data_IF_085561132749
#
_entry.id   IF_085561132749
#
_cell.length_a   1.000
_cell.length_b   1.000
_cell.length_c   1.000
_cell.angle_alpha   90.00
_cell.angle_beta   90.00
_cell.angle_gamma   90.00
#
_symmetry.space_group_name_H-M   'P 1'
#
loop_
_entity.id
_entity.type
_entity.pdbx_description
1 polymer ?
#
# COMPACT_ATOMS: atom_id res chain seq x y z
N UNK A 1 5.79 -74.81 9.69
CA UNK A 1 6.03 -73.82 8.56
C UNK A 1 4.22 -72.48 8.64
N UNK A 2 4.97 -71.60 9.16
CA UNK A 2 3.57 -70.97 9.51
C UNK A 2 3.66 -69.36 8.53
N UNK A 3 2.68 -69.77 7.66
CA UNK A 3 1.90 -69.04 6.68
C UNK A 3 1.55 -67.00 7.46
N UNK A 4 2.08 -66.13 7.38
CA UNK A 4 1.92 -65.00 7.56
C UNK A 4 0.91 -64.10 6.51
N UNK A 5 -0.09 -63.56 7.46
CA UNK A 5 -0.96 -63.17 6.51
C UNK A 5 -0.53 -61.78 5.91
N UNK A 6 -0.30 -61.81 4.87
CA UNK A 6 0.00 -60.40 3.86
C UNK A 6 -0.92 -59.61 3.78
N UNK A 7 -0.52 -58.27 4.56
CA UNK A 7 -1.24 -57.41 4.84
C UNK A 7 -2.41 -56.82 3.56
N UNK A 8 -3.53 -56.83 3.38
CA UNK A 8 -4.36 -56.52 1.67
C UNK A 8 -4.33 -55.09 2.38
N UNK A 9 -3.86 -54.48 0.91
CA UNK A 9 -3.47 -53.22 0.56
C UNK A 9 -5.24 -52.88 0.04
N UNK A 10 -6.08 -53.17 0.24
CA UNK A 10 -7.41 -52.43 -0.20
C UNK A 10 -7.10 -50.66 0.06
N UNK A 11 -6.53 -49.75 -0.41
CA UNK A 11 -6.32 -48.70 -0.77
C UNK A 11 -8.00 -48.68 -1.68
N UNK A 12 -8.92 -48.30 -1.18
CA UNK A 12 -10.39 -48.14 -1.66
C UNK A 12 -9.99 -46.43 -2.11
N UNK A 13 -9.66 -46.19 -3.52
CA UNK A 13 -9.68 -45.17 -3.82
C UNK A 13 -10.70 -44.28 -3.48
N UNK A 14 -10.85 -43.91 -2.71
CA UNK A 14 -11.68 -42.97 -2.36
C UNK A 14 -12.03 -41.25 -3.31
N UNK A 15 -12.88 -41.04 -3.61
CA UNK A 15 -13.57 -40.16 -4.98
C UNK A 15 -12.33 -38.48 -4.42
N UNK A 16 -11.79 -37.61 -4.83
CA UNK A 16 -10.30 -36.89 -4.61
C UNK A 16 -10.82 -36.15 -3.63
N UNK A 17 -12.30 -35.61 -3.35
CA UNK A 17 -12.62 -34.32 -2.39
C UNK A 17 -12.52 -35.36 -1.28
N UNK A 18 -12.76 -36.22 -1.10
CA UNK A 18 -13.01 -37.35 0.47
C UNK A 18 -12.24 -37.67 0.95
N UNK A 19 -10.92 -37.74 -0.24
CA UNK A 19 -9.30 -38.30 0.35
C UNK A 19 -8.99 -36.75 0.68
N UNK A 20 -9.11 -35.64 0.05
CA UNK A 20 -8.88 -34.31 0.50
C UNK A 20 -8.91 -33.95 1.63
N UNK A 21 -10.47 -34.03 2.56
CA UNK A 21 -10.96 -34.03 3.75
C UNK A 21 -10.60 -34.87 4.82
N UNK A 22 -10.06 -36.33 4.85
CA UNK A 22 -9.99 -37.34 5.50
C UNK A 22 -8.44 -37.41 5.85
N UNK A 23 -7.43 -37.34 4.73
CA UNK A 23 -6.44 -36.96 4.79
C UNK A 23 -5.51 -35.93 3.73
N UNK A 24 -5.06 -34.38 4.44
CA UNK A 24 -5.53 -33.64 3.21
C UNK A 24 -3.93 -33.84 3.26
N UNK A 25 -2.98 -33.97 4.38
CA UNK A 25 -1.52 -34.01 4.40
C UNK A 25 -0.73 -34.97 3.40
N UNK A 26 -1.89 -36.63 3.13
CA UNK A 26 -1.46 -37.45 2.37
C UNK A 26 -2.13 -36.98 0.91
N UNK A 27 -3.31 -36.35 0.57
CA UNK A 27 -3.89 -35.70 -0.36
C UNK A 27 -2.60 -34.91 -1.02
N UNK A 28 -2.26 -34.28 -0.74
CA UNK A 28 -1.25 -33.12 -1.21
C UNK A 28 0.18 -33.89 -1.71
N UNK A 29 0.40 -34.85 -0.45
CA UNK A 29 1.45 -35.45 -1.32
C UNK A 29 1.63 -36.11 -2.08
N UNK A 30 0.42 -36.64 -2.86
CA UNK A 30 0.25 -37.19 -3.66
C UNK A 30 0.69 -36.80 -5.17
N UNK A 31 0.14 -35.17 -5.46
CA UNK A 31 0.63 -34.34 -6.35
C UNK A 31 1.94 -33.52 -5.97
N UNK A 32 2.09 -33.54 -4.84
CA UNK A 32 3.68 -33.05 -4.77
C UNK A 32 4.47 -34.01 -5.51
N UNK A 33 4.20 -35.35 -5.21
CA UNK A 33 5.15 -36.35 -6.34
C UNK A 33 5.16 -35.69 -7.42
N UNK A 34 4.54 -35.39 -8.12
CA UNK A 34 4.45 -35.33 -9.69
C UNK A 34 4.65 -33.76 -10.07
N UNK A 35 5.33 -32.78 -8.67
CA UNK A 35 5.55 -31.57 -9.05
C UNK A 35 4.46 -30.51 -9.56
N UNK A 36 3.11 -30.97 -8.97
CA UNK A 36 2.08 -30.60 -9.70
C UNK A 36 1.06 -29.89 -8.04
N UNK A 37 0.44 -28.67 -8.03
CA UNK A 37 -0.36 -28.66 -7.19
C UNK A 37 -1.41 -29.18 -7.55
N UNK A 38 -2.61 -29.46 -6.17
CA UNK A 38 -4.45 -30.21 -6.71
C UNK A 38 -5.06 -28.97 -7.14
N UNK A 39 -4.30 -27.59 -7.66
CA UNK A 39 -5.58 -26.80 -8.92
C UNK A 39 -4.90 -26.83 -9.85
N UNK A 40 -3.53 -27.79 -10.31
CA UNK A 40 -3.15 -27.65 -11.66
C UNK A 40 -1.82 -27.03 -11.56
N UNK A 41 -1.56 -26.09 -11.04
CA UNK A 41 -0.29 -25.42 -10.57
C UNK A 41 0.80 -25.95 -10.56
N UNK A 42 1.99 -25.40 -11.31
CA UNK A 42 3.48 -26.05 -10.49
C UNK A 42 3.97 -24.99 -9.29
N UNK A 43 4.79 -25.92 -8.46
CA UNK A 43 5.40 -25.67 -7.29
C UNK A 43 5.59 -23.72 -7.09
N UNK A 44 6.39 -22.94 -8.46
CA UNK A 44 6.92 -21.88 -8.54
C UNK A 44 5.57 -20.93 -8.83
N UNK A 45 4.81 -21.32 -9.54
CA UNK A 45 3.65 -20.37 -10.40
C UNK A 45 3.11 -19.89 -9.32
N UNK A 46 2.40 -18.18 -9.53
CA UNK A 46 1.78 -17.33 -8.79
C UNK A 46 0.08 -17.94 -9.58
N UNK A 47 -0.41 -17.37 -9.03
CA UNK A 47 -2.08 -17.13 -9.30
C UNK A 47 -2.19 -15.29 -10.24
N UNK A 48 -2.82 -15.48 -10.80
CA UNK A 48 -3.19 -14.74 -11.99
C UNK A 48 -3.56 -13.71 -11.33
N UNK A 49 -2.97 -12.52 -11.06
CA UNK A 49 -3.13 -11.00 -10.46
C UNK A 49 -3.58 -10.30 -11.24
N UNK A 50 -5.44 -9.48 -10.80
CA UNK A 50 -5.76 -8.40 -11.56
C UNK A 50 -5.91 -7.32 -10.46
N UNK A 51 -5.35 -6.24 -11.40
CA UNK A 51 -5.67 -4.50 -10.67
C UNK A 51 -6.68 -3.82 -11.12
N UNK A 52 -7.63 -3.47 -10.14
CA UNK A 52 -8.59 -2.31 -10.95
C UNK A 52 -8.55 -1.24 -10.02
N UNK A 53 -8.49 0.31 -10.89
CA UNK A 53 -8.91 1.31 -10.30
C UNK A 53 -9.92 1.36 -10.10
N UNK A 54 -10.24 1.87 -8.75
CA UNK A 54 -12.02 2.60 -8.39
C UNK A 54 -11.99 3.84 -8.74
N UNK A 55 -12.85 4.78 -8.87
CA UNK A 55 -13.06 6.03 -8.78
C UNK A 55 -12.98 6.73 -7.31
N UNK A 56 -11.76 7.68 -7.44
CA UNK A 56 -12.32 8.42 -6.04
C UNK A 56 -13.39 9.32 -5.77
N UNK A 57 -14.42 9.05 -5.30
CA UNK A 57 -15.60 9.59 -4.86
C UNK A 57 -15.76 11.07 -4.60
N UNK A 58 -16.32 11.98 -5.16
CA UNK A 58 -15.91 13.47 -4.87
C UNK A 58 -15.36 14.37 -3.36
N UNK A 59 -14.39 14.87 -3.99
CA UNK A 59 -14.00 15.42 -2.61
C UNK A 59 -14.68 16.51 -1.79
N UNK A 60 -14.39 16.79 -0.61
CA UNK A 60 -15.13 17.91 0.23
C UNK A 60 -14.28 18.95 0.14
N UNK A 61 -15.28 20.52 -0.64
CA UNK A 61 -14.34 21.27 -0.88
C UNK A 61 -13.62 22.00 0.40
N UNK A 62 -14.23 21.87 1.52
CA UNK A 62 -14.06 22.35 2.70
C UNK A 62 -12.92 21.45 3.49
N UNK A 63 -11.70 21.66 3.92
CA UNK A 63 -11.10 20.77 5.11
C UNK A 63 -10.76 21.39 6.46
N UNK A 64 -11.97 20.24 6.94
CA UNK A 64 -11.51 20.76 8.81
C UNK A 64 -10.28 20.21 9.22
N UNK A 65 -9.56 20.40 10.44
CA UNK A 65 -8.61 19.25 10.80
C UNK A 65 -8.89 18.26 11.15
N UNK A 66 -8.15 17.58 10.86
CA UNK A 66 -8.55 15.86 11.01
C UNK A 66 -9.41 15.21 10.02
N UNK A 67 -10.33 16.03 9.35
CA UNK A 67 -11.20 15.30 7.57
C UNK A 67 -10.10 15.19 7.00
N UNK A 68 -10.08 13.69 6.50
CA UNK A 68 -9.10 13.08 5.48
C UNK A 68 -9.76 13.32 3.95
N UNK A 69 -8.87 13.62 2.72
CA UNK A 69 -9.61 13.30 1.89
C UNK A 69 -8.87 12.25 0.92
N UNK A 70 -9.74 11.24 0.35
CA UNK A 70 -9.20 9.82 -0.13
C UNK A 70 -8.87 10.33 -1.44
N UNK A 71 -7.24 9.96 -1.41
CA UNK A 71 -6.39 10.36 -2.76
C UNK A 71 -6.34 9.34 -3.99
N UNK A 72 -6.34 7.76 -3.47
CA UNK A 72 -6.52 6.62 -4.27
C UNK A 72 -6.99 5.45 -3.54
N UNK A 73 -7.54 4.78 -4.70
CA UNK A 73 -8.10 3.64 -4.20
C UNK A 73 -8.00 2.50 -5.40
N UNK A 74 -7.16 1.01 -4.77
CA UNK A 74 -7.36 0.19 -5.83
C UNK A 74 -8.03 -0.78 -5.19
N UNK A 75 -8.39 -2.02 -5.78
CA UNK A 75 -8.57 -3.24 -5.80
C UNK A 75 -7.71 -4.10 -6.10
N UNK A 76 -7.34 -4.86 -5.74
CA UNK A 76 -6.09 -5.95 -6.31
C UNK A 76 -6.80 -7.48 -5.96
N UNK A 77 -7.00 -8.40 -7.23
CA UNK A 77 -7.55 -10.00 -7.15
C UNK A 77 -6.06 -10.37 -7.43
N UNK A 78 -5.98 -11.81 -6.19
CA UNK A 78 -5.21 -13.03 -6.09
C UNK A 78 -6.09 -14.12 -6.81
N UNK A 79 -5.85 -14.79 -7.49
CA UNK A 79 -6.85 -15.51 -7.22
C UNK A 79 -8.16 -15.38 -6.88
N UNK A 80 -8.43 -16.13 -5.77
CA UNK A 80 -10.15 -15.82 -5.27
C UNK A 80 -9.47 -14.99 -3.56
N UNK A 81 -8.25 -14.49 -3.56
CA UNK A 81 -8.24 -13.48 -2.48
C UNK A 81 -8.20 -11.82 -2.90
N UNK A 82 -9.30 -11.21 -2.88
CA UNK A 82 -9.40 -9.92 -3.05
C UNK A 82 -9.16 -8.73 -1.98
N UNK A 83 -8.28 -7.79 -2.11
CA UNK A 83 -8.06 -6.75 -1.09
C UNK A 83 -8.39 -5.25 -1.67
N UNK A 84 -9.00 -4.59 -1.29
CA UNK A 84 -9.12 -3.57 -1.48
C UNK A 84 -8.36 -2.24 -0.80
N UNK A 85 -7.22 -1.24 -1.01
CA UNK A 85 -6.85 -0.25 -0.84
C UNK A 85 -7.26 0.82 -0.83
N UNK A 86 -7.82 1.77 -0.22
CA UNK A 86 -7.64 3.24 0.26
C UNK A 86 -6.81 3.97 1.09
N UNK A 87 -6.35 4.62 0.49
CA UNK A 87 -5.57 5.72 0.72
C UNK A 87 -6.25 7.55 0.99
N UNK A 88 -6.04 7.78 2.68
CA UNK A 88 -6.84 9.38 2.69
C UNK A 88 -5.10 10.52 3.12
N UNK A 89 -5.59 11.05 2.76
CA UNK A 89 -4.48 11.91 3.05
C UNK A 89 -5.25 13.33 3.91
N UNK A 90 -4.43 13.41 5.24
CA UNK A 90 -4.95 14.44 6.14
C UNK A 90 -4.18 15.11 6.70
N UNK A 91 -4.63 16.78 6.35
CA UNK A 91 -3.71 17.87 6.69
C UNK A 91 -3.97 17.79 7.84
N UNK A 92 -2.59 17.80 8.24
CA UNK A 92 -2.02 17.97 10.31
C UNK A 92 -1.41 18.93 10.34
N UNK A 93 -1.96 19.78 11.65
CA UNK A 93 -0.74 21.17 11.55
C UNK A 93 -0.62 20.54 13.24
N UNK A 94 0.83 20.18 12.90
CA UNK A 94 1.64 19.99 14.25
C UNK A 94 2.15 21.10 15.19
N UNK A 95 1.69 20.66 16.40
CA UNK A 95 1.88 21.92 17.75
C UNK A 95 3.61 21.64 18.38
N UNK A 96 3.93 22.82 18.22
CA UNK A 96 5.53 22.76 18.44
C UNK A 96 5.36 22.58 19.64
N UNK A 97 4.83 21.77 20.97
CA UNK A 97 5.16 21.93 22.09
C UNK A 97 6.33 20.97 22.53
N UNK A 98 6.59 20.18 21.71
CA UNK A 98 7.79 18.88 22.09
C UNK A 98 9.24 18.81 21.72
N UNK A 99 10.34 19.26 21.93
CA UNK A 99 11.61 19.21 21.06
C UNK A 99 11.04 17.75 20.26
N UNK A 100 11.53 17.44 19.01
CA UNK A 100 11.28 15.79 18.64
C UNK A 100 12.65 14.97 18.99
N UNK A 101 11.92 14.23 19.77
CA UNK A 101 13.04 13.73 20.84
C UNK A 101 12.74 12.52 19.52
N UNK A 102 14.24 12.26 19.10
CA UNK A 102 14.43 10.92 18.53
C UNK A 102 13.57 9.96 17.77
N UNK A 103 12.65 10.65 16.47
CA UNK A 103 11.35 9.84 16.35
C UNK A 103 10.70 10.90 15.54
N UNK A 104 10.32 10.62 13.86
CA UNK A 104 9.90 11.53 12.92
C UNK A 104 8.30 10.83 13.73
N UNK A 105 7.63 11.85 14.23
CA UNK A 105 5.98 11.41 13.90
C UNK A 105 5.78 10.49 13.28
N UNK A 106 5.28 9.67 13.25
CA UNK A 106 5.04 8.28 12.23
C UNK A 106 3.61 9.33 11.13
N UNK A 107 4.29 9.38 9.59
CA UNK A 107 3.69 10.30 8.87
C UNK A 107 2.71 9.14 8.04
N UNK A 108 2.95 8.26 7.92
CA UNK A 108 2.75 6.82 7.19
C UNK A 108 1.31 6.17 8.26
N UNK A 109 0.02 5.95 8.45
CA UNK A 109 -0.17 5.30 9.17
C UNK A 109 -0.83 4.04 8.13
N UNK A 110 -0.98 2.45 8.69
CA UNK A 110 -1.64 2.05 8.03
C UNK A 110 -2.34 0.72 8.72
N UNK A 111 -3.98 0.47 8.38
CA UNK A 111 -4.44 -0.06 9.26
C UNK A 111 -4.88 -1.59 7.88
N UNK A 112 -4.93 -2.47 8.14
CA UNK A 112 -5.68 -3.66 7.82
C UNK A 112 -6.74 -4.33 8.23
N UNK A 113 -8.31 -4.37 7.74
CA UNK A 113 -9.44 -4.53 8.19
C UNK A 113 -9.63 -6.07 7.58
N UNK A 114 -10.47 -6.73 8.80
CA UNK A 114 -10.86 -8.24 7.76
C UNK A 114 -12.19 -8.31 8.48
N UNK A 115 -13.24 -8.22 8.04
CA UNK A 115 -14.26 -8.99 8.23
C UNK A 115 -14.40 -10.52 8.98
N UNK A 116 -15.23 -10.10 9.62
CA UNK A 116 -15.55 -11.25 10.75
C UNK A 116 -15.47 -13.00 9.96
N UNK A 117 -15.90 -13.18 8.82
CA UNK A 117 -15.68 -13.65 8.25
C UNK A 117 -14.57 -14.54 7.87
N UNK A 118 -14.19 -13.34 7.11
CA UNK A 118 -12.44 -13.64 6.56
C UNK A 118 -11.70 -14.05 7.86
N UNK A 119 -11.50 -12.97 9.12
CA UNK A 119 -10.85 -13.59 10.19
C UNK A 119 -10.93 -14.75 10.33
N UNK A 120 -12.18 -15.41 10.34
CA UNK A 120 -12.20 -17.35 10.60
C UNK A 120 -11.62 -18.34 9.84
N UNK A 121 -11.08 -17.87 8.36
CA UNK A 121 -10.53 -18.47 7.55
C UNK A 121 -8.98 -18.70 7.76
N UNK A 122 -8.42 -17.65 8.54
CA UNK A 122 -6.56 -17.50 8.51
C UNK A 122 -6.24 -18.18 9.55
N UNK A 123 -6.00 -19.35 8.87
CA UNK A 123 -4.98 -20.44 9.39
C UNK A 123 -3.54 -20.79 9.36
N UNK A 124 -2.73 -21.12 10.19
CA UNK A 124 -1.19 -21.79 9.78
C UNK A 124 -1.90 -23.01 10.30
N UNK A 125 -0.19 -24.13 10.19
CA UNK A 125 -0.25 -25.26 10.34
C UNK A 125 -0.59 -25.45 12.54
N UNK A 126 -0.15 -24.42 13.07
CA UNK A 126 0.15 -24.39 14.33
C UNK A 126 -1.69 -23.91 15.29
N UNK A 127 -2.75 -23.26 13.87
CA UNK A 127 -3.63 -22.84 13.62
C UNK A 127 -4.65 -21.55 13.79
N UNK A 128 -5.04 -20.98 14.66
CA UNK A 128 -5.66 -19.60 14.06
C UNK A 128 -5.41 -18.33 13.98
N UNK A 129 -4.88 -17.57 12.69
CA UNK A 129 -3.47 -16.44 13.11
C UNK A 129 -4.49 -14.95 13.38
N UNK A 130 -5.10 -14.96 14.29
CA UNK A 130 -5.69 -14.09 14.80
C UNK A 130 -5.35 -12.52 14.53
N UNK A 131 -4.29 -12.70 14.88
CA UNK A 131 -3.33 -11.28 14.44
C UNK A 131 -2.63 -11.12 13.39
N UNK A 132 -2.64 -11.98 12.59
CA UNK A 132 -1.92 -11.63 10.94
C UNK A 132 -1.45 -10.55 10.73
N UNK A 133 -3.11 -9.98 10.26
CA UNK A 133 -3.59 -8.84 9.53
C UNK A 133 -2.97 -7.40 10.74
N UNK A 134 -2.77 -7.21 11.87
CA UNK A 134 -2.09 -5.92 12.84
C UNK A 134 -0.39 -6.42 12.53
N UNK A 135 0.55 -7.84 12.01
CA UNK A 135 2.03 -7.69 12.17
C UNK A 135 2.06 -7.47 10.72
N UNK A 136 0.78 -7.60 10.22
CA UNK A 136 1.24 -6.38 8.71
C UNK A 136 1.58 -5.83 7.86
N UNK A 137 0.22 -4.75 9.24
CA UNK A 137 -0.16 -3.11 9.28
C UNK A 137 1.12 -2.62 10.03
N UNK A 138 1.35 -3.13 10.70
CA UNK A 138 2.92 -2.73 11.61
C UNK A 138 3.84 -2.58 10.74
N UNK A 139 4.00 -3.73 10.07
CA UNK A 139 5.09 -3.91 8.85
C UNK A 139 5.00 -3.00 8.21
N UNK A 140 3.90 -3.10 7.02
CA UNK A 140 3.90 -1.73 6.45
C UNK A 140 4.09 -0.31 6.73
N UNK A 141 3.38 -0.02 7.76
CA UNK A 141 3.94 0.87 8.44
C UNK A 141 5.11 1.61 8.67
N UNK A 142 6.32 0.86 9.02
CA UNK A 142 7.19 0.72 9.86
C UNK A 142 8.09 1.24 8.22
N UNK A 143 7.77 0.13 7.33
CA UNK A 143 8.50 0.02 5.91
C UNK A 143 7.91 1.37 5.29
N UNK A 144 6.88 2.18 4.92
CA UNK A 144 6.81 2.83 4.71
C UNK A 144 6.90 4.71 5.38
N UNK A 145 7.23 3.91 6.81
CA UNK A 145 7.72 5.46 7.31
C UNK A 145 9.58 5.57 7.32
N UNK A 146 10.00 4.27 6.57
CA UNK A 146 11.43 4.81 6.35
C UNK A 146 11.66 5.73 4.93
N UNK A 147 12.37 6.19 5.24
CA UNK A 147 13.24 7.76 4.40
C UNK A 147 13.52 6.87 3.18
N UNK A 148 14.21 5.95 3.05
CA UNK A 148 14.22 4.71 1.72
C UNK A 148 13.35 4.53 0.60
N UNK A 149 11.78 4.43 1.41
CA UNK A 149 10.67 3.93 0.55
C UNK A 149 9.98 5.58 -0.14
N UNK A 150 9.72 5.93 1.20
CA UNK A 150 8.89 7.59 0.74
C UNK A 150 9.85 8.71 1.73
N UNK A 151 10.34 9.63 0.75
CA UNK A 151 10.64 10.77 1.36
C UNK A 151 10.30 11.40 2.04
N UNK A 152 10.23 12.07 3.75
CA UNK A 152 9.16 12.62 4.19
C UNK A 152 9.20 14.12 3.80
N UNK A 153 10.12 14.57 3.04
CA UNK A 153 10.25 15.84 2.92
C UNK A 153 8.91 16.22 1.56
N UNK A 154 8.89 15.15 1.07
CA UNK A 154 7.33 15.68 0.64
C UNK A 154 6.54 15.85 1.19
N UNK A 155 6.37 15.71 2.11
CA UNK A 155 4.73 15.62 2.82
C UNK A 155 4.76 17.04 3.74
N UNK A 156 5.85 17.48 4.35
CA UNK A 156 6.35 18.95 5.10
C UNK A 156 5.70 20.16 4.46
N UNK A 157 5.23 20.46 4.40
CA UNK A 157 4.97 21.96 3.94
C UNK A 157 6.10 23.02 4.40
N UNK A 158 6.76 23.25 5.66
CA UNK A 158 8.18 23.65 5.96
C UNK A 158 8.96 23.34 4.78
N UNK A 159 9.06 22.37 4.03
CA UNK A 159 10.23 21.71 3.09
C UNK A 159 9.49 22.10 1.89
N UNK A 160 8.15 21.79 1.34
CA UNK A 160 7.88 22.32 0.21
C UNK A 160 7.45 23.58 0.02
N UNK A 161 7.50 24.56 0.89
CA UNK A 161 7.32 25.90 0.54
C UNK A 161 8.59 26.38 0.98
N UNK A 162 9.79 26.19 1.31
CA UNK A 162 10.97 26.42 1.46
C UNK A 162 11.57 27.78 0.08
N UNK A 163 12.08 28.69 0.51
CA UNK A 163 12.38 29.83 -0.20
C UNK A 163 13.64 29.08 -0.15
N UNK A 164 14.21 29.58 -1.97
CA UNK A 164 15.49 30.20 -2.31
C UNK A 164 15.63 31.54 -1.82
N UNK A 165 16.56 32.03 -1.42
CA UNK A 165 17.00 33.24 -0.70
C UNK A 165 16.73 34.30 -1.15
N UNK A 166 15.91 35.22 -2.23
CA UNK A 166 15.53 36.20 -3.17
C UNK A 166 14.27 36.67 -2.96
N UNK A 167 13.26 35.92 -2.78
CA UNK A 167 11.90 36.39 -2.63
C UNK A 167 11.25 36.74 -1.18
N UNK A 168 10.67 37.46 -0.83
CA UNK A 168 9.97 37.96 0.27
C UNK A 168 8.62 37.28 0.77
N UNK A 169 8.95 36.24 1.71
CA UNK A 169 7.81 34.86 1.74
C UNK A 169 6.32 35.74 1.96
N UNK A 170 5.52 34.62 0.82
CA UNK A 170 3.75 35.77 1.06
C UNK A 170 3.25 35.12 2.43
N UNK A 171 2.41 35.89 2.83
CA UNK A 171 1.65 35.68 4.33
C UNK A 171 1.24 34.10 4.57
N UNK A 172 0.63 33.73 3.65
CA UNK A 172 0.09 32.51 3.23
C UNK A 172 1.33 31.08 3.43
N UNK A 173 2.17 31.26 2.65
CA UNK A 173 3.32 30.56 3.03
C UNK A 173 4.42 30.59 4.33
N UNK A 174 4.27 31.96 4.54
CA UNK A 174 4.62 31.61 6.20
C UNK A 174 3.39 31.12 6.87
N UNK A 175 2.35 31.35 7.08
CA UNK A 175 1.37 30.59 7.41
C UNK A 175 1.39 29.44 7.58
N UNK A 176 1.32 28.80 6.54
CA UNK A 176 1.53 27.21 6.71
C UNK A 176 2.66 26.37 6.76
N UNK A 177 4.34 27.27 7.07
CA UNK A 177 5.44 27.09 7.22
C UNK A 177 5.62 27.01 8.74
N UNK A 178 4.63 27.77 9.38
CA UNK A 178 5.12 28.34 11.02
C UNK A 178 4.44 27.60 11.60
N UNK A 179 3.07 27.25 11.02
CA UNK A 179 2.41 25.80 11.66
C UNK A 179 2.95 24.47 11.28
N UNK A 180 3.45 24.23 10.83
CA UNK A 180 3.82 23.03 10.62
C UNK A 180 3.33 21.98 9.82
N UNK A 181 2.08 22.91 8.97
CA UNK A 181 1.62 21.90 8.41
C UNK A 181 2.18 20.65 7.34
N UNK A 182 1.89 19.38 7.91
CA UNK A 182 2.22 18.37 7.01
C UNK A 182 1.05 17.00 6.61
N UNK A 183 1.25 16.48 5.55
CA UNK A 183 0.11 15.55 5.32
C UNK A 183 0.86 14.13 6.09
N UNK A 184 -0.62 13.88 6.88
CA UNK A 184 -0.46 12.44 7.56
C UNK A 184 -1.26 11.65 6.83
N UNK A 185 -0.51 10.69 6.06
CA UNK A 185 -1.38 9.49 4.72
C UNK A 185 -1.75 8.13 6.05
N UNK A 186 -3.33 7.90 5.40
CA UNK A 186 -3.85 6.64 6.29
C UNK A 186 -4.23 5.97 5.52
N UNK A 187 -3.48 4.84 5.62
CA UNK A 187 -3.87 4.05 4.12
C UNK A 187 -4.99 2.67 4.91
N UNK A 188 -6.02 2.73 4.75
CA UNK A 188 -6.93 1.93 5.04
C UNK A 188 -6.85 0.34 4.33
N UNK A 189 -6.77 -0.88 4.27
CA UNK A 189 -6.48 -2.26 3.61
C UNK A 189 -8.08 -2.87 3.96
N UNK A 190 -8.91 -3.27 3.18
CA UNK A 190 -10.34 -3.99 3.57
C UNK A 190 -9.75 -5.71 2.59
N UNK A 191 -9.60 -6.72 3.28
CA UNK A 191 -9.48 -7.86 2.74
C UNK A 191 -11.16 -8.76 2.35
N UNK A 192 -11.79 -8.07 1.41
CA UNK A 192 -13.34 -8.81 1.23
C UNK A 192 -13.35 -10.41 1.35
N UNK A 193 -12.63 -11.08 0.33
CA UNK A 193 -12.89 -12.64 0.26
C UNK A 193 -10.69 -12.60 0.43
N UNK A 194 -10.82 -13.91 0.94
CA UNK A 194 -9.66 -14.78 1.84
C UNK A 194 -9.41 -15.78 1.29
N UNK A 195 -8.56 -15.96 0.10
CA UNK A 195 -7.89 -17.55 -0.43
C UNK A 195 -6.58 -17.84 -0.18
N UNK A 196 -5.84 -17.20 1.40
CA UNK A 196 -4.53 -17.57 1.58
C UNK A 196 -3.57 -16.30 0.97
N UNK A 197 -2.43 -16.14 1.00
CA UNK A 197 -1.47 -15.05 0.96
C UNK A 197 -1.61 -13.87 1.27
N UNK A 198 -2.36 -13.03 2.58
CA UNK A 198 -2.82 -11.42 2.99
C UNK A 198 -1.36 -10.97 2.38
N UNK A 199 0.00 -10.79 2.82
CA UNK A 199 0.72 -10.37 2.89
C UNK A 199 1.06 -9.45 1.45
N UNK A 200 1.47 -10.72 0.70
CA UNK A 200 1.44 -9.94 -0.94
C UNK A 200 0.47 -9.48 -1.78
N UNK A 201 -0.71 -9.43 -1.74
CA UNK A 201 -1.44 -8.31 -2.07
C UNK A 201 -1.44 -7.35 -1.68
N UNK A 202 -1.59 -7.64 -0.17
CA UNK A 202 -2.09 -5.83 0.69
C UNK A 202 -0.41 -4.84 0.30
N UNK A 203 0.87 -5.71 0.32
CA UNK A 203 1.95 -5.07 -0.04
C UNK A 203 2.00 -4.06 -1.87
N UNK A 204 1.50 -5.43 -2.58
CA UNK A 204 1.05 -4.85 -3.81
C UNK A 204 -0.14 -3.78 -4.27
N UNK A 205 -0.95 -4.10 -3.12
CA UNK A 205 -2.34 -2.79 -3.59
C UNK A 205 -1.77 -1.66 -3.10
N UNK A 206 -0.66 -1.54 -1.69
CA UNK A 206 -0.49 -0.63 -1.39
C UNK A 206 0.35 0.32 -2.20
N UNK A 207 1.18 -0.68 -2.85
CA UNK A 207 2.78 -0.21 -3.64
C UNK A 207 1.52 0.12 -4.80
N UNK A 208 0.91 -0.20 -5.27
CA UNK A 208 0.35 0.47 -6.25
C UNK A 208 -0.99 1.61 -5.78
N UNK A 209 -1.13 1.69 -5.32
CA UNK A 209 -2.38 2.65 -4.65
C UNK A 209 -1.91 4.34 -4.41
N UNK A 210 -0.11 3.54 -3.95
CA UNK A 210 0.62 4.60 -3.40
C UNK A 210 1.34 5.41 -4.96
N UNK A 211 1.57 4.42 -5.57
CA UNK A 211 2.00 5.30 -7.21
C UNK A 211 1.15 5.99 -7.92
N UNK A 212 -0.19 5.46 -7.31
CA UNK A 212 -1.52 6.91 -8.13
C UNK A 212 -1.80 7.87 -7.16
N UNK A 213 -1.36 8.30 -6.44
CA UNK A 213 -1.95 8.35 -5.72
C UNK A 213 -1.31 10.23 -5.36
N UNK A 214 -2.58 11.29 -6.07
CA UNK A 214 -1.90 12.74 -6.26
C UNK A 214 -2.03 13.37 -4.67
N UNK A 215 -1.60 13.59 -4.36
CA UNK A 215 -1.63 14.70 -2.93
C UNK A 215 -2.71 16.29 -3.77
N UNK A 216 -3.56 16.41 -3.38
CA UNK A 216 -4.32 18.01 -3.31
C UNK A 216 -3.30 19.07 -2.63
N UNK A 217 -3.39 20.06 -4.04
CA UNK A 217 -3.29 21.67 -4.05
C UNK A 217 -3.94 22.20 -2.77
N UNK A 218 -3.72 22.48 -1.63
CA UNK A 218 -4.09 23.30 0.07
C UNK A 218 -4.03 24.57 -0.39
N UNK A 219 -5.25 25.43 -0.20
CA UNK A 219 -5.64 26.77 -0.15
C UNK A 219 -6.07 27.54 1.27
N UNK A 220 -5.34 28.17 1.48
CA UNK A 220 -5.75 29.21 2.87
C UNK A 220 -6.30 30.33 2.35
N UNK A 221 -7.81 30.06 2.75
CA UNK A 221 -9.14 31.03 2.95
C UNK A 221 -8.88 31.99 4.16
N UNK A 222 -8.88 32.89 4.27
CA UNK A 222 -9.41 34.39 5.22
C UNK A 222 -10.32 34.91 5.53
N UNK A 223 -11.04 33.88 6.47
CA UNK A 223 -12.25 34.75 6.77
C UNK A 223 -12.18 35.72 7.58
N UNK A 224 -12.70 36.83 6.96
CA UNK A 224 -12.74 38.22 7.75
C UNK A 224 -13.64 38.13 9.03
N UNK A 225 -15.00 37.67 8.58
CA UNK A 225 -16.15 37.20 9.92
C UNK A 225 -15.48 36.73 11.25
N UNK A 226 -14.31 35.54 10.95
CA UNK A 226 -13.84 34.98 12.08
C UNK A 226 -12.68 35.20 12.61
N UNK A 227 -12.02 36.08 11.51
CA UNK A 227 -10.75 36.27 11.83
C UNK A 227 -9.16 35.30 11.83
N UNK A 228 -10.12 33.95 11.49
CA UNK A 228 -9.40 32.53 11.34
C UNK A 228 -9.42 32.09 10.10
N UNK A 229 -8.01 31.43 9.99
CA UNK A 229 -7.65 31.17 8.11
C UNK A 229 -8.43 28.95 8.82
N UNK A 230 -8.78 28.78 7.23
CA UNK A 230 -9.19 28.23 7.02
C UNK A 230 -8.93 27.01 5.92
N UNK A 231 -8.63 25.95 5.63
CA UNK A 231 -8.03 25.15 4.60
C UNK A 231 -8.89 24.40 4.00
N UNK A 232 -8.81 24.96 2.34
CA UNK A 232 -9.74 24.53 1.39
C UNK A 232 -8.89 23.93 0.51
N UNK A 233 -9.45 22.92 -0.28
CA UNK A 233 -8.52 21.96 -1.45
C UNK A 233 -9.02 22.87 -2.49
N UNK A 234 -8.14 22.86 -3.29
CA UNK A 234 -8.43 23.32 -5.01
C UNK A 234 -8.64 22.41 -5.65
N UNK A 235 -10.09 22.44 -6.33
CA UNK A 235 -11.15 21.46 -7.23
C UNK A 235 -11.63 22.40 -8.05
N UNK A 236 -12.46 21.30 -8.87
CA UNK A 236 -13.06 22.16 -10.28
C UNK A 236 -13.81 23.07 -10.12
N UNK A 237 -14.36 22.75 -8.99
CA UNK A 237 -15.43 24.31 -8.86
C UNK A 237 -14.83 25.08 -8.37
N UNK A 238 -13.66 25.41 -7.56
CA UNK A 238 -13.48 26.64 -7.60
C UNK A 238 -12.56 27.16 -8.82
N UNK A 239 -12.27 26.27 -9.55
CA UNK A 239 -11.41 26.39 -11.13
C UNK A 239 -12.75 27.33 -11.93
N UNK A 240 -13.78 26.90 -11.75
CA UNK A 240 -15.01 27.01 -13.14
C UNK A 240 -15.49 28.23 -12.14
N UNK A 241 -15.91 28.46 -10.89
CA UNK A 241 -16.20 29.41 -10.64
C UNK A 241 -14.87 30.56 -11.25
N UNK A 242 -13.78 30.34 -10.49
CA UNK A 242 -12.73 31.60 -10.97
C UNK A 242 -13.09 32.06 -12.53
N UNK A 243 -13.21 30.73 -13.74
CA UNK A 243 -13.65 30.85 -15.00
C UNK A 243 -14.50 31.86 -14.77
N UNK A 244 -15.40 32.17 -14.24
CA UNK A 244 -16.77 32.86 -14.29
C UNK A 244 -16.58 34.05 -13.63
N UNK A 245 -15.21 34.61 -13.71
CA UNK A 245 -14.78 35.54 -12.62
C UNK A 245 -15.49 36.47 -11.50
N UNK A 246 -16.02 35.55 -10.81
CA UNK A 246 -16.16 35.50 -9.45
C UNK A 246 -15.11 35.91 -8.96
N UNK A 247 -15.27 37.54 -7.90
CA UNK A 247 -14.05 38.56 -7.26
C UNK A 247 -13.67 37.29 -6.23
N UNK A 248 -14.33 36.74 -5.44
CA UNK A 248 -13.93 36.18 -4.48
C UNK A 248 -12.71 34.91 -4.48
N UNK A 249 -13.27 34.17 -5.56
CA UNK A 249 -12.61 32.87 -6.24
C UNK A 249 -11.47 33.39 -6.47
N UNK A 250 -10.88 34.56 -7.32
CA UNK A 250 -10.07 35.33 -7.87
C UNK A 250 -9.14 35.25 -6.84
N UNK A 251 -9.97 36.48 -5.74
CA UNK A 251 -8.67 37.02 -5.00
C UNK A 251 -8.08 35.90 -4.06
N UNK A 252 -9.00 34.73 -3.91
CA UNK A 252 -8.03 33.68 -3.33
C UNK A 252 -6.99 32.96 -3.47
N UNK A 253 -7.41 33.06 -5.30
CA UNK A 253 -6.35 32.05 -5.79
C UNK A 253 -4.85 33.10 -6.40
N UNK A 254 -5.10 34.65 -6.13
CA UNK A 254 -4.08 35.45 -6.10
C UNK A 254 -3.38 35.38 -5.11
N UNK A 255 -4.04 35.46 -3.53
CA UNK A 255 -3.70 35.54 -2.71
C UNK A 255 -2.82 33.76 -2.33
N UNK A 256 -2.95 32.94 -2.75
CA UNK A 256 -2.36 31.57 -2.92
C UNK A 256 -1.73 31.52 -4.07
N UNK A 257 -1.06 32.34 -4.66
CA UNK A 257 -0.62 32.27 -6.26
C UNK A 257 1.01 31.47 -5.83
N UNK A 258 1.37 31.76 -4.67
CA UNK A 258 3.41 31.16 -4.33
C UNK A 258 2.88 30.04 -3.56
N UNK A 259 2.17 29.90 -2.98
CA UNK A 259 1.77 28.72 -2.14
C UNK A 259 1.11 27.90 -3.83
N UNK A 260 0.63 27.86 -4.52
CA UNK A 260 0.16 27.03 -5.29
C UNK A 260 1.50 26.74 -6.48
N UNK A 261 1.99 27.83 -7.14
CA UNK A 261 3.08 27.70 -7.23
C UNK A 261 4.10 26.47 -7.18
N UNK A 262 4.73 26.33 -5.61
CA UNK A 262 5.53 26.03 -4.61
C UNK A 262 4.92 24.52 -4.68
N UNK A 263 3.51 24.29 -4.66
CA UNK A 263 3.02 22.46 -4.27
C UNK A 263 3.38 21.85 -5.34
N UNK A 264 3.19 22.73 -6.83
CA UNK A 264 2.92 22.41 -8.07
C UNK A 264 4.61 22.25 -8.42
N UNK A 265 4.92 22.81 -8.48
CA UNK A 265 6.39 23.06 -9.02
C UNK A 265 6.76 23.95 -10.08
N UNK A 266 5.49 24.60 -10.91
CA UNK A 266 5.05 25.23 -11.75
C UNK A 266 5.01 27.25 -11.64
N UNK A 267 5.75 27.85 -12.29
CA UNK A 267 5.51 29.17 -12.77
C UNK A 267 3.79 29.22 -13.35
N UNK A 268 3.25 30.14 -12.58
CA UNK A 268 1.62 30.83 -12.89
C UNK A 268 1.72 31.94 -13.60
N UNK A 269 1.13 31.86 -14.85
CA UNK A 269 0.98 33.22 -15.09
C UNK A 269 -0.54 34.46 -14.60
N UNK A 270 -0.33 35.53 -14.26
CA UNK A 270 -1.21 36.33 -13.26
C UNK A 270 -2.53 36.24 -13.90
N UNK A 271 -2.69 36.50 -15.62
CA UNK A 271 -3.66 36.40 -16.28
C UNK A 271 -4.61 35.29 -16.66
N UNK A 272 -3.65 34.53 -16.86
CA UNK A 272 -4.13 33.17 -17.06
C UNK A 272 -4.10 31.65 -16.18
N UNK A 273 -4.11 32.27 -15.00
CA UNK A 273 -3.78 30.99 -13.68
C UNK A 273 -5.30 30.36 -13.67
N UNK A 274 -6.15 30.18 -14.17
CA UNK A 274 -7.53 29.47 -14.17
C UNK A 274 -7.32 28.32 -14.90
N UNK A 275 -7.01 29.05 -16.30
CA UNK A 275 -6.81 27.75 -17.56
C UNK A 275 -5.68 27.53 -17.83
N UNK A 276 -4.62 27.82 -16.96
CA UNK A 276 -3.51 26.92 -16.79
C UNK A 276 -3.77 25.73 -15.90
N UNK A 277 -4.65 26.12 -15.06
CA UNK A 277 -4.63 25.17 -13.80
C UNK A 277 -5.55 24.00 -13.89
N UNK A 278 -6.72 24.36 -14.97
CA UNK A 278 -7.80 23.93 -15.58
C UNK A 278 -7.38 22.57 -16.78
N UNK A 279 -6.09 23.02 -17.53
CA UNK A 279 -5.45 22.58 -18.06
C UNK A 279 -4.24 20.90 -17.76
N UNK A 280 -3.71 21.32 -16.09
CA UNK A 280 -3.22 20.70 -15.54
C UNK A 280 -4.00 19.53 -14.71
N UNK A 281 -5.16 19.95 -14.65
CA UNK A 281 -6.08 18.87 -13.96
C UNK A 281 -6.74 17.95 -14.71
N UNK A 282 -6.16 16.59 -14.60
CA UNK A 282 -6.90 15.35 -15.08
C UNK A 282 -8.24 14.87 -14.84
N UNK A 283 -8.42 13.75 -15.18
CA UNK A 283 -9.81 13.38 -14.61
C UNK A 283 -10.17 13.38 -13.03
N UNK A 284 -9.17 13.48 -12.50
CA UNK A 284 -9.57 13.19 -11.00
C UNK A 284 -10.22 14.41 -9.97
N UNK A 285 -10.72 15.62 -10.85
CA UNK A 285 -11.50 16.52 -10.16
C UNK A 285 -11.26 17.61 -9.80
N UNK A 286 -9.51 17.24 -9.45
CA UNK A 286 -9.11 17.80 -8.30
C UNK A 286 -7.42 18.18 -8.63
N UNK A 287 -6.76 19.00 -8.41
CA UNK A 287 -5.23 18.96 -8.97
C UNK A 287 -4.39 19.16 -8.21
N UNK A 288 -3.11 18.47 -8.42
CA UNK A 288 -2.68 18.33 -7.18
C UNK A 288 -0.77 17.46 -7.64
N UNK A 289 -0.28 17.01 -6.63
CA UNK A 289 1.04 16.47 -6.96
C UNK A 289 1.23 15.30 -6.73
N UNK A 290 1.64 14.02 -7.68
CA UNK A 290 2.22 12.21 -7.55
C UNK A 290 3.19 12.67 -6.37
N UNK A 291 2.84 11.90 -5.86
CA UNK A 291 4.12 11.16 -4.57
C UNK A 291 5.20 10.46 -5.43
N UNK A 292 6.41 11.22 -5.05
CA UNK A 292 7.84 10.75 -5.33
C UNK A 292 8.28 9.74 -4.43
N UNK A 293 8.96 8.50 -4.81
CA UNK A 293 9.00 7.07 -4.52
C UNK A 293 10.96 7.30 -4.57
N UNK A 294 11.38 6.57 -3.37
CA UNK A 294 12.69 6.21 -3.95
C UNK A 294 13.15 4.95 -3.99
N UNK A 295 11.92 4.04 -4.08
CA UNK A 295 12.20 2.31 -4.01
C UNK A 295 10.71 1.88 -3.72
N UNK A 296 10.19 0.87 -4.24
CA UNK A 296 8.90 0.26 -4.02
C UNK A 296 9.44 -1.55 -3.34
N UNK A 297 8.72 -1.52 -2.07
CA UNK A 297 8.74 -2.74 -1.68
C UNK A 297 7.90 -3.26 -2.06
N UNK A 298 8.59 -4.93 -2.09
CA UNK A 298 7.73 -5.98 -2.63
C UNK A 298 7.92 -7.43 -1.75
N UNK A 299 6.85 -8.08 -1.54
CA UNK A 299 7.14 -9.53 -0.37
C UNK A 299 6.67 -10.72 -1.71
N UNK A 300 7.33 -11.52 -1.47
CA UNK A 300 6.57 -13.07 -1.94
C UNK A 300 6.95 -13.80 -0.87
N UNK A 301 5.65 -14.35 -1.09
CA UNK A 301 5.01 -15.41 0.16
C UNK A 301 5.53 -16.69 0.21
N UNK A 302 6.01 -17.42 0.68
CA UNK A 302 6.79 -18.85 0.42
C UNK A 302 6.14 -19.97 1.43
N UNK A 303 5.37 -20.80 1.14
CA UNK A 303 5.12 -21.74 2.62
C UNK A 303 5.44 -22.97 2.43
N UNK A 304 6.03 -23.17 3.85
CA UNK A 304 7.33 -24.24 4.14
C UNK A 304 6.20 -25.89 4.18
N UNK A 305 6.00 -26.24 3.18
CA UNK A 305 5.07 -28.16 3.14
C UNK A 305 6.33 -28.91 4.09
N UNK A 306 7.24 -29.19 3.64
CA UNK A 306 8.19 -30.21 4.44
C UNK A 306 9.44 -29.49 4.59
N UNK A 307 10.44 -30.65 5.09
CA UNK A 307 11.73 -29.90 5.16
C UNK A 307 12.19 -29.24 4.13
N UNK A 308 12.29 -29.46 2.85
CA UNK A 308 12.71 -29.15 1.90
C UNK A 308 12.07 -28.70 0.79
N UNK A 309 10.46 -28.81 0.78
CA UNK A 309 9.39 -28.40 -0.33
C UNK A 309 8.86 -26.85 0.47
N UNK A 310 9.10 -26.14 -1.00
CA UNK A 310 8.63 -24.13 -0.46
C UNK A 310 7.78 -24.37 -1.62
N UNK A 311 6.53 -23.91 -1.42
CA UNK A 311 5.74 -23.47 -2.58
C UNK A 311 5.41 -22.03 -2.23
N UNK A 312 5.57 -21.65 -3.29
CA UNK A 312 5.02 -20.14 -3.47
C UNK A 312 3.65 -19.47 -3.78
N UNK A 313 3.27 -18.85 -3.46
CA UNK A 313 1.84 -17.64 -3.18
C UNK A 313 0.99 -19.33 -2.56
N UNK A 314 0.93 -19.74 -1.85
CA UNK A 314 -0.47 -20.70 -0.75
C UNK A 314 -1.62 -20.13 -1.11
N UNK A 315 -2.34 -21.05 -1.09
CA UNK A 315 -3.68 -21.13 -0.78
C UNK A 315 -3.96 -21.07 0.44
N UNK A 316 -5.54 -20.94 1.11
CA UNK A 316 -5.87 -20.65 2.45
C UNK A 316 -6.17 -22.06 2.67
N UNK A 317 -6.47 -23.59 1.90
CA UNK A 317 -5.92 -25.19 1.97
C UNK A 317 -4.42 -24.94 2.37
N UNK A 318 -3.26 -24.56 1.40
CA UNK A 318 -2.13 -24.64 2.17
C UNK A 318 -1.17 -23.95 3.19
N UNK A 319 -2.07 -23.17 3.28
CA UNK A 319 -1.46 -22.70 4.64
C UNK A 319 -1.85 -23.19 5.89
N UNK A 320 -3.10 -24.16 6.10
CA UNK A 320 -3.58 -24.82 6.93
C UNK A 320 -2.52 -26.32 7.35
N UNK A 321 -1.78 -26.53 6.23
CA UNK A 321 -1.09 -27.85 5.84
C UNK A 321 0.59 -27.21 6.55
N UNK A 322 0.72 -26.20 6.16
CA UNK A 322 1.47 -25.69 6.82
C UNK A 322 2.68 -24.41 7.27
N UNK A 323 4.16 -23.93 7.50
CA UNK A 323 4.10 -22.53 7.57
C UNK A 323 4.63 -21.83 6.32
N UNK A 324 4.38 -20.14 6.71
CA UNK A 324 4.80 -19.47 5.49
C UNK A 324 5.64 -18.95 6.17
N UNK A 325 6.58 -18.57 5.00
CA UNK A 325 8.06 -17.48 5.42
C UNK A 325 7.92 -16.20 4.42
N UNK A 326 7.96 -15.31 4.30
CA UNK A 326 8.12 -14.48 3.34
C UNK A 326 9.69 -13.83 3.16
N UNK A 327 9.74 -13.29 2.06
CA UNK A 327 11.11 -12.46 1.60
C UNK A 327 10.45 -11.21 1.44
N UNK A 328 10.93 -10.19 2.37
CA UNK A 328 10.53 -8.40 1.66
C UNK A 328 12.08 -8.49 0.79
N UNK A 329 11.45 -7.25 -0.70
CA UNK A 329 12.60 -7.02 -1.49
C UNK A 329 12.23 -5.60 -1.57
N UNK A 330 13.33 -4.84 -1.77
CA UNK A 330 13.27 -3.67 -2.02
C UNK A 330 14.11 -2.83 -3.00
N UNK A 331 12.98 -2.79 -4.04
CA UNK A 331 14.10 -2.17 -5.30
C UNK A 331 14.69 -0.99 -5.41
N UNK A 332 15.75 -0.61 -5.31
CA UNK A 332 16.54 1.18 -5.31
C UNK A 332 16.07 1.26 -6.65
N UNK A 333 16.65 2.48 -6.94
CA UNK A 333 16.51 3.22 -8.02
C UNK A 333 18.27 2.91 -9.32
N UNK A 334 19.55 2.26 -8.05
CA UNK A 334 20.13 2.07 -8.34
C UNK A 334 20.27 0.58 -9.13
N UNK A 335 19.07 -0.12 -9.32
CA UNK A 335 19.09 -1.58 -9.77
C UNK A 335 19.42 -2.36 -9.05
N UNK A 336 19.78 -2.13 -7.31
CA UNK A 336 20.36 -2.81 -6.37
C UNK A 336 18.82 -3.58 -5.92
N UNK A 337 19.02 -4.73 -5.21
CA UNK A 337 17.93 -5.72 -4.20
C UNK A 337 18.36 -5.41 -2.99
N UNK A 338 17.62 -4.80 -1.92
CA UNK A 338 18.14 -5.28 -0.54
C UNK A 338 16.69 -6.38 -0.10
N UNK A 339 17.15 -6.99 0.82
CA UNK A 339 16.37 -8.52 1.00
C UNK A 339 16.39 -8.58 2.37
N UNK A 340 15.38 -9.25 3.24
CA UNK A 340 15.36 -9.54 4.22
C UNK A 340 14.13 -10.83 4.72
N UNK A 341 14.58 -11.68 5.51
CA UNK A 341 13.58 -12.02 5.75
C UNK A 341 12.13 -11.99 6.78
N UNK A 342 11.59 -12.18 6.24
CA UNK A 342 10.10 -12.28 7.16
C UNK A 342 9.46 -13.61 7.52
N UNK A 343 9.71 -13.65 9.19
CA UNK A 343 8.60 -14.91 9.48
C UNK A 343 7.69 -14.92 10.43
N UNK A 344 6.93 -14.32 9.67
CA UNK A 344 6.02 -13.66 10.31
C UNK A 344 4.69 -14.97 11.31
N UNK A 345 5.00 -16.20 10.64
CA UNK A 345 4.15 -17.28 11.35
C UNK A 345 5.21 -18.49 11.67
N UNK A 346 6.44 -17.46 11.92
CA UNK A 346 7.43 -18.68 13.11
C UNK A 346 7.80 -19.80 12.68
N UNK A 347 8.11 -19.76 11.25
CA UNK A 347 8.69 -21.03 10.55
C UNK A 347 9.53 -21.42 10.65
N UNK A 348 9.72 -22.64 11.54
CA UNK A 348 10.50 -24.27 12.27
C UNK A 348 12.10 -23.98 11.22
N UNK A 349 13.03 -24.42 11.95
CA UNK A 349 14.47 -24.40 11.71
C UNK A 349 14.80 -23.86 9.96
N UNK A 350 14.19 -22.59 9.81
CA UNK A 350 14.84 -21.39 9.10
C UNK A 350 15.96 -21.22 9.09
N UNK A 351 17.14 -22.16 8.16
CA UNK A 351 18.09 -21.45 8.38
C UNK A 351 18.78 -20.50 6.87
N UNK A 352 20.24 -20.08 7.20
CA UNK A 352 20.07 -18.83 6.11
C UNK A 352 20.87 -19.50 4.84
N UNK A 353 20.69 -20.77 4.46
CA UNK A 353 21.00 -21.30 3.17
C UNK A 353 19.64 -21.27 2.85
N UNK A 354 18.47 -21.99 3.71
CA UNK A 354 17.09 -21.46 3.16
C UNK A 354 16.82 -20.44 2.31
N UNK A 355 17.25 -19.16 3.22
CA UNK A 355 16.51 -17.68 3.13
C UNK A 355 17.34 -17.40 1.20
N UNK A 356 18.91 -17.60 1.29
CA UNK A 356 19.80 -17.28 0.10
C UNK A 356 18.92 -18.15 -1.06
N UNK A 357 18.16 -19.16 -0.67
CA UNK A 357 17.69 -20.11 -1.94
C UNK A 357 16.16 -18.98 -2.15
N UNK A 358 15.87 -19.31 -1.30
CA UNK A 358 14.38 -17.99 -1.39
C UNK A 358 14.55 -16.66 -1.84
N UNK A 359 15.57 -16.29 -1.35
CA UNK A 359 15.84 -15.00 -1.52
C UNK A 359 16.14 -14.72 -3.61
N UNK A 360 17.21 -15.86 -3.69
CA UNK A 360 17.20 -15.71 -5.46
C UNK A 360 15.89 -16.53 -6.13
N UNK A 361 15.09 -16.84 -5.64
CA UNK A 361 13.43 -16.84 -6.18
C UNK A 361 12.76 -15.77 -6.56
N UNK A 362 12.65 -15.14 -5.23
CA UNK A 362 12.20 -13.54 -5.04
C UNK A 362 12.51 -12.92 -5.91
N UNK A 363 14.51 -12.64 -5.83
CA UNK A 363 14.82 -11.33 -7.15
C UNK A 363 14.39 -11.71 -8.41
N UNK A 364 14.35 -12.95 -8.73
CA UNK A 364 14.22 -13.59 -10.20
C UNK A 364 13.03 -13.19 -10.45
N UNK A 365 12.02 -13.40 -9.96
CA UNK A 365 10.33 -12.90 -10.14
C UNK A 365 10.70 -11.50 -10.10
N UNK A 366 10.55 -10.89 -9.34
CA UNK A 366 10.89 -9.24 -9.27
C UNK A 366 11.81 -8.89 -10.52
N UNK A 367 12.64 -9.44 -10.98
CA UNK A 367 13.62 -9.12 -12.50
C UNK A 367 12.33 -9.82 -13.63
N UNK A 368 11.74 -10.72 -13.33
CA UNK A 368 10.54 -10.69 -14.30
C UNK A 368 9.74 -9.44 -14.38
N UNK A 369 9.19 -9.46 -13.32
CA UNK A 369 8.50 -8.21 -13.23
C UNK A 369 8.61 -6.77 -13.73
N UNK A 370 9.80 -6.35 -13.37
CA UNK A 370 10.42 -5.33 -13.86
C UNK A 370 11.06 -5.26 -15.13
N UNK A 371 10.87 -6.07 -15.52
CA UNK A 371 11.40 -6.97 -17.35
C UNK A 371 10.34 -6.73 -18.45
N UNK A 372 9.36 -6.92 -17.42
CA UNK A 372 7.54 -7.00 -17.94
C UNK A 372 7.22 -5.68 -17.98
N UNK A 373 7.44 -4.61 -18.74
CA UNK A 373 6.94 -3.15 -18.89
C UNK A 373 5.59 -3.55 -18.24
N UNK A 374 5.32 -2.57 -17.32
CA UNK A 374 3.97 -2.03 -17.06
C UNK A 374 3.83 -0.50 -16.83
#
# INVERSE_FOLDING_TARGET
MSSEPQPSSHASAFPSDVHRHIDPIGFYKKFLRQNVRPDGRKLRAFRTVTVSDLEVRSLPSTLQDGDGTVISSVRVILGDTHVHCVVKALPVFCEVSVPPTLGSAALVAVDIELPKQVQSYIYDAYGHSANFNFCISNLLSNVLNSDDVLPKSQLRFQEILKTSTSDAPDTVCRYLSQRNLTWKLDIAILCEEYDGNLLDPSVMATSYALRKAVLPVVLLEHSAASGSYSLRLLDNTTLENAKRQDAQTLKLLHANRQSIERQLGIKLNVENMASQLLTSMGTAGYIGRHLTYSSLPFTVTFLRFSEDMFLVDPTSEEERLGTTVSVYCLHGSDGSFRTQPLNLTCCPNFTSDIYECLKQVAIDVIGCITNSDI
#
